data_IF_653941500535
#
_entry.id   IF_653941500535
#
_cell.length_a   1.000
_cell.length_b   1.000
_cell.length_c   1.000
_cell.angle_alpha   90.00
_cell.angle_beta   90.00
_cell.angle_gamma   90.00
#
_symmetry.space_group_name_H-M   'P 1'
#
loop_
_entity.id
_entity.type
_entity.pdbx_description
1 polymer ?
#
# COMPACT_ATOMS: atom_id res chain seq x y z
N UNK A 1 43.81 -13.39 -8.07
CA UNK A 1 42.65 -13.54 -7.37
C UNK A 1 41.85 -13.10 -8.46
N UNK A 2 41.54 -13.03 -9.14
CA UNK A 2 39.95 -12.26 -9.83
C UNK A 2 38.54 -13.25 -9.55
N UNK A 3 38.22 -12.33 -8.98
CA UNK A 3 36.65 -12.46 -8.25
C UNK A 3 36.01 -11.52 -9.02
N UNK A 4 35.35 -12.46 -9.71
CA UNK A 4 34.37 -11.60 -10.94
C UNK A 4 32.76 -10.89 -10.42
N UNK A 5 33.00 -9.88 -10.75
CA UNK A 5 31.46 -9.15 -9.69
C UNK A 5 30.15 -9.77 -10.56
N UNK A 6 29.59 -10.34 -9.46
CA UNK A 6 27.90 -11.21 -9.06
C UNK A 6 27.10 -9.48 -9.52
N UNK A 7 25.41 -10.25 -9.71
CA UNK A 7 24.57 -9.11 -9.14
C UNK A 7 24.53 -8.78 -7.93
N UNK A 8 24.89 -9.61 -6.64
CA UNK A 8 25.31 -8.73 -5.64
C UNK A 8 25.94 -7.62 -5.49
N UNK A 9 26.92 -7.86 -6.23
CA UNK A 9 28.18 -6.82 -5.96
C UNK A 9 27.84 -5.51 -6.83
N UNK A 10 27.22 -5.55 -8.19
CA UNK A 10 26.29 -4.39 -8.39
C UNK A 10 25.63 -3.80 -7.79
N UNK A 11 24.86 -4.64 -7.43
CA UNK A 11 23.13 -3.76 -6.53
C UNK A 11 23.52 -3.14 -5.54
N UNK A 12 25.02 -3.81 -4.60
CA UNK A 12 25.76 -2.89 -3.93
C UNK A 12 26.65 -1.77 -3.88
N UNK A 13 26.98 -1.70 -4.76
CA UNK A 13 27.30 -0.41 -5.74
C UNK A 13 26.62 0.70 -5.78
N UNK A 14 25.49 0.36 -6.54
CA UNK A 14 24.10 0.60 -7.41
C UNK A 14 23.59 1.71 -5.50
N UNK A 15 23.61 0.75 -5.09
CA UNK A 15 23.00 1.36 -3.58
C UNK A 15 23.54 2.16 -2.72
N UNK A 16 25.50 1.91 -3.00
CA UNK A 16 26.32 3.03 -2.49
C UNK A 16 25.95 4.48 -3.49
N UNK A 17 25.71 4.26 -4.47
CA UNK A 17 25.59 5.79 -5.60
C UNK A 17 24.42 6.15 -5.11
N UNK A 18 23.41 5.31 -4.65
CA UNK A 18 21.91 6.30 -4.26
C UNK A 18 22.58 7.15 -2.63
N UNK A 19 22.96 6.66 -1.74
CA UNK A 19 23.71 7.36 -1.06
C UNK A 19 24.67 8.55 -0.99
N UNK A 20 25.50 8.79 -2.10
CA UNK A 20 26.23 9.98 -2.94
C UNK A 20 24.97 10.60 -3.09
N UNK A 21 23.91 10.15 -3.63
CA UNK A 21 23.45 10.39 -5.00
C UNK A 21 23.88 10.80 -6.41
N UNK A 22 24.79 9.98 -6.55
CA UNK A 22 25.36 9.49 -8.25
C UNK A 22 24.59 9.07 -9.25
N UNK A 23 23.75 9.73 -9.50
CA UNK A 23 22.69 8.69 -10.75
C UNK A 23 23.46 8.55 -11.98
N UNK A 24 24.44 9.14 -12.26
CA UNK A 24 24.95 8.31 -13.26
C UNK A 24 25.64 7.40 -13.44
N UNK A 25 26.58 7.44 -12.00
CA UNK A 25 27.71 6.16 -12.15
C UNK A 25 26.50 5.29 -11.76
N UNK A 26 25.61 5.06 -10.98
CA UNK A 26 24.75 3.62 -10.60
C UNK A 26 23.82 3.53 -12.31
N UNK A 27 23.42 4.04 -13.30
CA UNK A 27 23.14 4.22 -14.47
C UNK A 27 24.71 3.53 -15.50
N UNK A 28 25.95 3.75 -15.25
CA UNK A 28 27.05 3.30 -15.87
C UNK A 28 27.21 1.81 -15.23
N UNK A 29 26.86 1.88 -13.90
CA UNK A 29 27.33 0.25 -13.01
C UNK A 29 25.67 -0.68 -13.88
N UNK A 30 24.74 -0.05 -14.25
CA UNK A 30 23.54 -0.83 -14.83
C UNK A 30 23.87 -1.31 -15.75
N UNK A 31 23.89 -0.68 -16.73
CA UNK A 31 24.59 -0.78 -18.26
C UNK A 31 25.43 -1.71 -18.37
N UNK A 32 26.91 -1.59 -17.19
CA UNK A 32 28.26 -2.55 -17.19
C UNK A 32 27.49 -3.95 -16.98
N UNK A 33 26.61 -3.65 -15.96
CA UNK A 33 25.93 -5.11 -15.63
C UNK A 33 25.13 -6.05 -16.76
N UNK A 34 24.11 -5.23 -17.55
CA UNK A 34 23.86 -5.72 -18.91
C UNK A 34 24.62 -6.18 -19.93
N UNK A 35 25.93 -5.30 -20.17
CA UNK A 35 26.84 -5.63 -21.29
C UNK A 35 27.66 -6.79 -20.75
N UNK A 36 27.74 -7.45 -19.38
CA UNK A 36 28.01 -8.44 -18.62
C UNK A 36 27.47 -9.63 -18.95
N UNK A 37 26.29 -9.70 -19.43
CA UNK A 37 25.08 -10.46 -19.35
C UNK A 37 24.72 -11.11 -18.09
N UNK A 38 24.60 -10.13 -17.17
CA UNK A 38 23.93 -10.48 -15.68
C UNK A 38 22.89 -10.37 -15.95
N UNK A 39 21.85 -10.81 -15.85
CA UNK A 39 20.06 -10.42 -15.86
C UNK A 39 19.56 -9.07 -14.51
N UNK A 40 19.32 -8.12 -15.20
CA UNK A 40 19.04 -7.57 -13.77
C UNK A 40 17.76 -7.92 -13.21
N UNK A 41 17.44 -8.04 -11.72
CA UNK A 41 16.29 -8.14 -11.12
C UNK A 41 15.13 -7.46 -10.44
N UNK A 42 14.16 -7.28 -9.46
CA UNK A 42 13.57 -6.58 -9.10
C UNK A 42 14.23 -5.81 -7.87
N UNK A 43 15.42 -6.41 -7.43
CA UNK A 43 16.07 -5.70 -6.11
C UNK A 43 16.99 -4.41 -6.98
N UNK A 44 17.54 -4.91 -8.65
CA UNK A 44 18.31 -4.18 -9.12
C UNK A 44 17.34 -2.96 -9.59
N UNK A 45 16.24 -2.99 -10.01
CA UNK A 45 15.33 -2.19 -10.83
C UNK A 45 14.61 -0.98 -9.35
N UNK A 46 14.47 -1.58 -8.45
CA UNK A 46 13.44 -0.78 -7.26
C UNK A 46 14.95 0.24 -6.57
N UNK A 47 16.30 -0.16 -6.94
CA UNK A 47 17.19 0.46 -6.55
C UNK A 47 17.21 2.10 -7.29
N UNK A 48 17.25 1.71 -8.31
CA UNK A 48 17.02 2.71 -9.72
C UNK A 48 16.28 3.72 -9.78
N UNK A 49 14.53 2.99 -9.38
CA UNK A 49 13.48 3.59 -9.24
C UNK A 49 13.92 4.77 -8.29
N UNK A 50 13.87 4.24 -6.54
CA UNK A 50 14.30 4.74 -5.26
C UNK A 50 15.61 5.85 -5.99
N UNK A 51 16.32 5.84 -6.79
CA UNK A 51 17.59 6.53 -7.25
C UNK A 51 16.49 7.84 -7.82
N UNK A 52 15.27 7.64 -9.12
CA UNK A 52 14.53 8.42 -9.40
C UNK A 52 13.99 9.36 -8.46
N UNK A 53 13.65 8.76 -7.66
CA UNK A 53 12.52 9.71 -6.32
C UNK A 53 13.77 10.19 -5.86
N UNK A 54 15.26 10.22 -5.41
CA UNK A 54 16.17 11.02 -4.53
C UNK A 54 16.89 12.23 -5.39
N UNK A 55 16.46 11.76 -6.62
CA UNK A 55 17.55 12.90 -8.07
C UNK A 55 16.00 13.74 -8.28
N UNK A 56 14.78 13.24 -8.13
CA UNK A 56 13.78 14.07 -8.45
C UNK A 56 13.45 14.78 -7.12
N UNK A 57 13.48 14.68 -5.83
CA UNK A 57 13.61 15.32 -4.71
C UNK A 57 14.55 16.77 -5.02
N UNK A 58 16.24 16.23 -5.31
CA UNK A 58 17.12 17.12 -5.46
C UNK A 58 16.69 18.03 -6.57
N UNK A 59 16.17 18.03 -7.66
CA UNK A 59 15.39 19.03 -8.75
C UNK A 59 14.59 20.12 -8.09
N UNK A 60 13.39 19.02 -7.55
CA UNK A 60 12.85 19.96 -6.87
C UNK A 60 12.72 20.85 -5.82
N UNK A 61 14.05 20.85 -4.94
CA UNK A 61 14.73 21.74 -4.06
C UNK A 61 15.22 22.18 -4.33
N UNK A 62 15.91 22.36 -6.00
CA UNK A 62 17.02 23.36 -6.67
C UNK A 62 16.13 24.75 -7.09
N UNK A 63 14.72 23.84 -7.58
CA UNK A 63 13.54 25.02 -8.21
C UNK A 63 12.77 26.09 -7.05
N UNK A 64 12.74 25.15 -6.05
CA UNK A 64 12.10 26.11 -4.74
C UNK A 64 13.47 26.75 -4.56
N UNK A 65 14.46 27.02 -4.19
CA UNK A 65 15.07 27.94 -4.04
C UNK A 65 15.85 28.89 -4.80
N UNK A 66 15.58 28.38 -6.29
CA UNK A 66 15.99 29.54 -7.47
C UNK A 66 14.93 30.32 -8.19
N UNK A 67 14.55 31.48 -7.52
CA UNK A 67 13.81 32.39 -8.47
C UNK A 67 14.91 32.76 -9.45
N UNK A 68 14.35 32.57 -10.89
CA UNK A 68 14.51 33.11 -11.75
C UNK A 68 16.29 33.29 -12.00
N UNK A 69 17.06 32.64 -12.51
CA UNK A 69 17.44 32.36 -13.62
C UNK A 69 18.30 31.20 -14.16
N UNK A 70 18.08 30.82 -15.70
CA UNK A 70 18.30 30.12 -16.82
C UNK A 70 19.69 28.83 -16.20
N UNK A 71 19.15 27.87 -16.31
CA UNK A 71 20.67 26.52 -16.39
C UNK A 71 19.90 25.64 -17.41
N UNK A 72 19.97 25.41 -18.50
CA UNK A 72 20.00 24.29 -19.27
C UNK A 72 20.17 22.89 -19.01
N UNK A 73 19.62 22.00 -19.19
CA UNK A 73 19.97 20.20 -19.73
C UNK A 73 19.84 19.24 -18.96
N UNK A 74 19.76 19.34 -17.67
CA UNK A 74 20.31 18.36 -16.46
C UNK A 74 18.55 18.02 -15.47
N UNK A 75 17.44 17.31 -16.33
CA UNK A 75 16.68 17.02 -15.64
C UNK A 75 15.28 17.63 -15.45
N UNK A 76 14.36 17.49 -16.48
CA UNK A 76 13.06 17.52 -16.25
C UNK A 76 12.40 17.00 -15.24
N UNK A 77 11.28 17.42 -14.84
CA UNK A 77 11.00 16.36 -13.51
C UNK A 77 9.93 15.45 -14.05
N UNK A 78 9.35 15.95 -15.64
CA UNK A 78 8.94 14.82 -16.48
C UNK A 78 9.54 13.96 -17.19
N UNK A 79 11.40 14.21 -17.00
CA UNK A 79 12.16 13.24 -17.68
C UNK A 79 12.13 12.43 -16.87
N UNK A 80 12.80 12.94 -15.23
CA UNK A 80 12.76 11.50 -14.52
C UNK A 80 11.73 10.53 -14.44
N UNK A 81 10.26 11.41 -14.57
CA UNK A 81 9.03 10.24 -14.55
C UNK A 81 9.08 9.55 -15.45
N UNK A 82 9.28 9.79 -16.46
CA UNK A 82 9.60 9.36 -17.69
C UNK A 82 10.07 8.27 -17.85
N UNK A 83 11.43 7.90 -17.00
CA UNK A 83 12.53 7.45 -17.03
C UNK A 83 12.51 6.14 -15.85
N UNK A 84 11.58 6.83 -14.37
CA UNK A 84 10.90 5.63 -13.92
C UNK A 84 10.10 4.61 -14.31
N UNK A 85 9.24 4.75 -15.34
CA UNK A 85 7.85 4.24 -16.06
C UNK A 85 8.82 3.57 -16.90
N UNK A 86 10.28 3.85 -17.68
CA UNK A 86 10.84 3.44 -18.56
C UNK A 86 11.68 2.19 -17.91
N UNK A 87 12.44 2.33 -16.78
CA UNK A 87 12.58 0.88 -15.77
C UNK A 87 11.62 0.16 -15.25
N UNK A 88 10.41 0.58 -15.22
CA UNK A 88 9.09 -0.34 -15.05
C UNK A 88 8.67 -0.96 -16.21
N UNK A 89 8.92 -0.74 -17.52
CA UNK A 89 8.28 -1.38 -18.09
C UNK A 89 9.66 -2.59 -18.64
N UNK A 90 10.88 -1.83 -18.88
CA UNK A 90 11.89 -2.54 -19.01
C UNK A 90 11.86 -4.02 -18.31
N UNK A 91 11.56 -4.00 -16.75
CA UNK A 91 11.75 -4.82 -15.94
C UNK A 91 10.59 -5.89 -16.11
N UNK A 92 9.59 -5.30 -16.75
CA UNK A 92 8.66 -6.79 -17.57
C UNK A 92 8.89 -7.40 -18.47
N UNK A 93 8.85 -6.64 -19.16
CA UNK A 93 9.18 -7.29 -20.66
C UNK A 93 10.33 -7.96 -21.10
N UNK A 94 11.61 -6.61 -21.07
CA UNK A 94 12.69 -7.17 -21.25
C UNK A 94 13.66 -8.78 -20.32
N UNK A 95 13.30 -8.45 -18.86
CA UNK A 95 13.91 -9.42 -17.85
C UNK A 95 12.77 -10.46 -17.40
N UNK A 96 11.00 -10.04 -17.54
CA UNK A 96 10.51 -10.98 -17.10
C UNK A 96 10.00 -11.17 -15.88
N UNK A 97 10.59 -10.16 -15.21
CA UNK A 97 10.43 -10.05 -13.68
C UNK A 97 8.98 -9.09 -12.87
N UNK A 98 8.54 -9.62 -12.21
CA UNK A 98 7.04 -9.42 -11.91
C UNK A 98 7.52 -8.39 -10.39
N UNK A 99 6.51 -6.93 -10.96
CA UNK A 99 6.89 -6.24 -10.22
C UNK A 99 5.99 -6.69 -8.48
N UNK A 100 7.05 -6.23 -7.42
CA UNK A 100 5.82 -6.34 -5.86
C UNK A 100 5.24 -5.03 -5.99
N UNK A 101 4.49 -5.13 -4.82
CA UNK A 101 4.21 -3.75 -4.44
C UNK A 101 5.22 -2.41 -3.90
N UNK A 102 6.22 -2.88 -3.46
CA UNK A 102 7.22 -1.65 -3.42
C UNK A 102 7.54 -1.17 -4.46
N UNK A 103 7.46 -2.11 -5.43
CA UNK A 103 8.04 -1.56 -7.25
C UNK A 103 7.08 -0.85 -7.17
N UNK A 104 5.96 -0.88 -7.30
CA UNK A 104 4.82 -0.16 -7.66
C UNK A 104 4.75 1.30 -6.93
N UNK A 105 4.62 0.81 -5.41
CA UNK A 105 4.54 2.53 -4.86
C UNK A 105 6.27 3.38 -5.18
N UNK A 106 6.98 2.42 -5.09
CA UNK A 106 8.54 3.52 -5.86
C UNK A 106 7.94 4.10 -7.00
N UNK A 107 7.48 3.52 -7.93
CA UNK A 107 6.89 4.27 -9.33
C UNK A 107 5.79 5.35 -9.50
N UNK A 108 4.79 5.16 -8.56
CA UNK A 108 4.17 6.15 -8.01
C UNK A 108 4.50 7.00 -7.43
N UNK A 109 5.08 6.76 -6.61
CA UNK A 109 5.51 7.78 -5.39
C UNK A 109 6.66 8.83 -6.26
N UNK A 110 7.40 8.29 -7.58
CA UNK A 110 8.15 9.19 -8.72
C UNK A 110 6.89 9.82 -9.47
N UNK A 111 5.90 9.60 -9.70
CA UNK A 111 5.07 10.36 -10.55
C UNK A 111 4.08 11.38 -9.36
N UNK A 112 3.68 10.66 -8.54
CA UNK A 112 3.05 11.88 -7.45
C UNK A 112 3.95 13.19 -7.59
N UNK A 113 5.39 12.96 -7.05
CA UNK A 113 5.78 14.09 -6.57
C UNK A 113 6.64 14.93 -8.07
N UNK A 114 6.14 14.50 -8.83
CA UNK A 114 6.10 15.32 -10.29
C UNK A 114 4.70 15.85 -10.85
N UNK A 115 4.24 14.94 -9.99
CA UNK A 115 2.48 15.76 -10.35
C UNK A 115 2.11 15.46 -11.84
N UNK A 116 2.60 14.63 -11.95
CA UNK A 116 2.46 13.52 -13.29
C UNK A 116 0.83 12.08 -12.94
N UNK A 117 -0.20 12.49 -14.15
CA UNK A 117 -1.30 11.61 -13.60
C UNK A 117 -1.04 10.63 -13.77
N UNK A 118 -0.25 10.00 -14.79
CA UNK A 118 -0.16 8.62 -14.79
C UNK A 118 0.12 7.81 -13.99
N UNK A 119 0.65 8.54 -12.44
CA UNK A 119 0.48 7.70 -11.63
C UNK A 119 -0.84 7.07 -10.93
N UNK A 120 -2.31 7.11 -11.29
CA UNK A 120 -3.36 6.61 -11.55
C UNK A 120 -3.99 5.47 -12.83
N UNK A 121 -2.70 5.46 -13.39
CA UNK A 121 -2.84 4.20 -14.40
C UNK A 121 -2.31 3.56 -13.52
N UNK A 122 -0.87 3.69 -13.37
CA UNK A 122 -0.11 2.84 -12.64
C UNK A 122 -0.91 1.98 -11.56
N UNK A 123 -1.98 2.76 -10.34
CA UNK A 123 -2.53 2.41 -9.48
C UNK A 123 -3.52 1.33 -10.05
N UNK A 124 -3.91 1.75 -11.09
CA UNK A 124 -5.21 0.75 -11.83
C UNK A 124 -4.36 -1.24 -12.46
N UNK A 125 -2.95 -0.71 -12.95
CA UNK A 125 -2.34 -1.72 -13.31
C UNK A 125 -2.02 -2.51 -11.79
N UNK A 126 -1.59 -1.58 -10.77
CA UNK A 126 -1.51 -2.88 -9.65
C UNK A 126 -2.53 -3.37 -9.27
N UNK A 127 -4.03 -3.01 -9.06
CA UNK A 127 -5.26 -3.49 -8.66
C UNK A 127 -5.27 -4.55 -10.10
N UNK A 128 -5.00 -4.35 -11.14
CA UNK A 128 -5.61 -5.69 -12.40
C UNK A 128 -4.31 -6.60 -11.93
N UNK A 129 -3.44 -6.66 -11.22
CA UNK A 129 -2.11 -7.73 -11.04
C UNK A 129 -2.87 -8.12 -9.29
N UNK A 130 -3.19 -7.63 -8.88
CA UNK A 130 -3.56 -7.95 -7.40
C UNK A 130 -4.77 -8.96 -7.61
N UNK A 131 -5.88 -8.84 -8.43
CA UNK A 131 -7.48 -9.31 -8.58
C UNK A 131 -6.53 -11.00 -9.49
N UNK A 132 -6.03 -10.44 -10.35
CA UNK A 132 -5.37 -12.25 -10.77
C UNK A 132 -4.62 -12.92 -10.07
N UNK A 133 -3.87 -12.27 -9.38
CA UNK A 133 -3.10 -13.18 -7.94
C UNK A 133 -4.26 -13.88 -7.02
N UNK A 134 -4.93 -13.14 -6.74
CA UNK A 134 -6.38 -13.75 -5.75
C UNK A 134 -6.80 -14.69 -6.59
N UNK A 135 -7.75 -14.44 -7.51
CA UNK A 135 -8.45 -15.24 -8.79
C UNK A 135 -7.78 -16.50 -8.17
N UNK A 136 -5.88 -16.80 -8.91
CA UNK A 136 -5.51 -17.82 -9.27
C UNK A 136 -4.96 -18.69 -7.72
N UNK A 137 -5.29 -18.47 -6.56
CA UNK A 137 -4.88 -18.39 -5.52
C UNK A 137 -5.90 -19.46 -4.78
N UNK A 138 -7.18 -18.64 -5.17
CA UNK A 138 -8.71 -19.56 -4.40
C UNK A 138 -9.07 -20.57 -6.02
N UNK A 139 -8.84 -20.77 -7.02
CA UNK A 139 -8.54 -21.54 -8.05
C UNK A 139 -7.60 -22.84 -7.45
N UNK A 140 -6.44 -22.50 -6.77
CA UNK A 140 -5.43 -23.28 -6.73
C UNK A 140 -5.95 -24.26 -5.00
N UNK A 141 -6.68 -23.93 -4.16
CA UNK A 141 -7.34 -24.37 -2.90
C UNK A 141 -7.85 -25.69 -3.13
N UNK A 142 -7.51 -26.74 -2.85
CA UNK A 142 -7.61 -28.05 -3.00
C UNK A 142 -9.46 -28.07 -2.73
N UNK A 143 -10.40 -28.46 -3.79
CA UNK A 143 -11.60 -28.78 -3.33
C UNK A 143 -12.04 -30.25 -2.09
N UNK A 144 -12.60 -29.46 -1.12
CA UNK A 144 -12.82 -30.02 0.04
C UNK A 144 -13.38 -31.57 -0.41
N UNK A 145 -12.99 -32.69 0.15
CA UNK A 145 -13.04 -33.91 -0.26
C UNK A 145 -14.61 -33.93 0.30
N UNK A 146 -15.11 -34.64 -0.52
CA UNK A 146 -16.57 -35.13 0.03
C UNK A 146 -16.67 -36.05 1.05
N UNK A 147 -17.69 -35.68 2.06
CA UNK A 147 -17.82 -36.37 3.16
C UNK A 147 -17.80 -38.07 2.92
N UNK A 148 -17.00 -38.43 3.44
CA UNK A 148 -17.25 -40.09 3.43
C UNK A 148 -17.55 -40.17 4.28
N UNK A 149 -19.05 -41.40 4.12
CA UNK A 149 -20.16 -42.20 5.28
C UNK A 149 -19.38 -43.02 5.52
N UNK A 150 -19.70 -43.03 7.25
CA UNK A 150 -19.15 -43.45 7.97
C UNK A 150 -19.94 -45.07 8.26
N UNK A 151 -19.49 -46.24 7.98
CA UNK A 151 -20.54 -47.32 7.96
C UNK A 151 -20.49 -47.83 9.48
N UNK A 152 -21.53 -48.04 9.90
CA UNK A 152 -21.86 -47.91 11.79
C UNK A 152 -21.50 -49.66 12.03
N UNK A 153 -20.43 -49.93 12.87
CA UNK A 153 -20.41 -51.46 13.13
C UNK A 153 -21.24 -51.62 13.95
N UNK A 154 -21.73 -52.30 14.35
CA UNK A 154 -22.91 -52.95 15.80
C UNK A 154 -21.83 -53.92 16.45
N UNK A 155 -22.19 -53.71 17.95
CA UNK A 155 -21.92 -54.78 18.91
C UNK A 155 -22.59 -54.12 20.24
N UNK A 156 -23.68 -54.89 21.01
CA UNK A 156 -23.50 -54.90 22.54
C UNK A 156 -23.79 -55.72 23.30
N UNK A 157 -23.76 -56.23 24.39
CA UNK A 157 -24.53 -55.51 26.05
C UNK A 157 -23.65 -56.31 26.81
N UNK A 158 -23.91 -55.63 27.82
CA UNK A 158 -23.97 -55.87 29.14
C UNK A 158 -24.19 -55.10 30.33
N UNK A 159 -25.59 -54.30 31.03
CA UNK A 159 -26.38 -55.40 31.79
C UNK A 159 -25.41 -54.50 32.88
N UNK A 160 -26.55 -53.74 33.56
CA UNK A 160 -26.94 -53.86 35.31
C UNK A 160 -27.54 -52.54 35.68
N UNK A 161 -28.57 -52.51 36.98
CA UNK A 161 -29.90 -51.92 36.44
C UNK A 161 -30.27 -52.42 38.44
N UNK A 162 -30.83 -51.78 38.85
CA UNK A 162 -32.19 -51.07 39.48
C UNK A 162 -32.43 -49.70 39.73
N UNK A 163 -33.80 -48.82 39.28
CA UNK A 163 -34.39 -47.94 40.05
C UNK A 163 -34.70 -46.74 40.97
N UNK A 164 -35.39 -45.62 40.67
CA UNK A 164 -36.65 -45.28 41.46
C UNK A 164 -37.41 -44.52 40.30
N UNK A 165 -38.51 -44.40 40.37
CA UNK A 165 -40.18 -43.52 39.87
C UNK A 165 -40.17 -42.21 38.95
N UNK A 166 -41.71 -42.32 38.47
CA UNK A 166 -41.75 -41.44 37.12
C UNK A 166 -42.50 -40.22 37.82
N UNK A 167 -43.31 -39.68 36.36
CA UNK A 167 -43.88 -40.06 35.49
C UNK A 167 -43.80 -38.17 34.74
N UNK A 168 -43.98 -38.40 33.51
CA UNK A 168 -44.57 -37.38 32.79
C UNK A 168 -43.99 -35.55 32.11
N UNK A 169 -43.85 -35.55 30.97
CA UNK A 169 -44.30 -34.53 30.12
C UNK A 169 -43.96 -35.05 28.62
N UNK A 170 -44.90 -34.92 28.08
CA UNK A 170 -44.59 -34.96 26.58
C UNK A 170 -44.18 -33.16 25.90
N UNK A 171 -42.55 -33.15 25.16
CA UNK A 171 -42.10 -31.82 24.62
C UNK A 171 -41.18 -32.15 23.24
N UNK A 172 -41.30 -31.40 22.20
CA UNK A 172 -41.24 -31.80 21.02
C UNK A 172 -39.71 -31.69 20.76
N UNK A 173 -38.54 -32.62 20.09
CA UNK A 173 -37.26 -31.91 20.37
C UNK A 173 -36.93 -31.09 18.77
N UNK A 174 -36.96 -30.10 18.95
CA UNK A 174 -36.57 -28.92 18.13
C UNK A 174 -35.48 -30.03 17.53
N UNK A 175 -35.38 -29.68 16.12
CA UNK A 175 -33.91 -30.62 15.24
C UNK A 175 -33.85 -28.91 15.16
N UNK A 176 -32.36 -28.53 16.31
CA UNK A 176 -31.17 -27.27 15.87
C UNK A 176 -30.94 -27.71 14.56
N UNK A 177 -30.71 -27.03 13.83
CA UNK A 177 -29.95 -26.84 12.37
C UNK A 177 -28.99 -26.08 12.63
N UNK A 178 -28.27 -26.36 13.44
CA UNK A 178 -26.83 -25.29 13.15
C UNK A 178 -26.00 -24.76 12.24
N UNK A 179 -26.20 -23.65 12.00
CA UNK A 179 -25.61 -23.46 10.71
C UNK A 179 -24.11 -23.59 10.19
N UNK A 180 -23.98 -24.38 9.38
CA UNK A 180 -22.44 -24.52 8.66
C UNK A 180 -22.44 -23.02 7.93
N UNK A 181 -23.12 -22.19 7.68
CA UNK A 181 -22.63 -21.41 7.10
C UNK A 181 -22.38 -19.85 7.72
N UNK A 182 -22.53 -20.08 9.30
CA UNK A 182 -21.72 -19.35 10.27
C UNK A 182 -20.29 -19.77 10.57
N UNK A 183 -19.99 -20.79 10.56
CA UNK A 183 -18.73 -21.19 11.03
C UNK A 183 -17.66 -20.94 9.61
N UNK A 184 -18.33 -21.34 8.68
CA UNK A 184 -16.95 -20.82 7.61
C UNK A 184 -17.19 -19.43 6.79
N UNK A 185 -18.15 -18.39 7.62
CA UNK A 185 -17.95 -17.09 7.45
C UNK A 185 -17.20 -16.74 8.81
N UNK A 186 -17.25 -17.15 9.57
CA UNK A 186 -16.17 -16.75 10.79
C UNK A 186 -14.98 -17.22 10.72
N UNK A 187 -14.06 -18.76 9.95
CA UNK A 187 -13.22 -19.54 9.54
C UNK A 187 -12.29 -18.26 8.71
N UNK A 188 -13.16 -17.58 7.49
CA UNK A 188 -12.84 -17.04 6.77
C UNK A 188 -12.54 -15.39 7.06
N UNK A 189 -13.42 -15.28 7.83
CA UNK A 189 -13.03 -13.94 8.36
C UNK A 189 -11.64 -13.62 9.65
N UNK A 190 -11.79 -14.95 10.29
CA UNK A 190 -10.52 -15.29 11.33
C UNK A 190 -9.24 -15.45 10.28
N UNK A 191 -9.53 -16.09 9.13
CA UNK A 191 -8.10 -16.17 8.44
C UNK A 191 -7.73 -14.88 7.69
N UNK A 192 -8.53 -14.53 7.21
CA UNK A 192 -8.42 -13.01 6.30
C UNK A 192 -7.95 -11.99 7.70
N UNK A 193 -8.43 -12.17 8.62
CA UNK A 193 -7.95 -10.99 10.01
C UNK A 193 -6.35 -11.44 10.71
N UNK A 194 -6.42 -12.93 10.06
CA UNK A 194 -4.54 -13.07 10.42
C UNK A 194 -3.79 -12.95 9.45
N UNK A 195 -3.91 -12.87 8.50
CA UNK A 195 -3.17 -12.18 7.18
C UNK A 195 -3.33 -11.00 7.04
N UNK A 196 -4.35 -10.08 7.37
CA UNK A 196 -4.14 -8.21 7.64
C UNK A 196 -3.19 -8.30 8.95
N UNK A 197 -3.28 -9.12 9.78
CA UNK A 197 -2.60 -8.95 11.40
C UNK A 197 -0.74 -8.57 10.78
N UNK A 198 -0.56 -10.26 10.04
CA UNK A 198 0.35 -10.52 9.47
C UNK A 198 1.32 -8.68 8.89
N UNK A 199 0.38 -9.10 7.63
CA UNK A 199 0.63 -7.94 6.82
C UNK A 199 0.83 -6.29 7.29
N UNK A 200 0.02 -5.89 8.24
CA UNK A 200 -0.07 -4.74 9.90
C UNK A 200 1.38 -4.97 9.98
N UNK A 201 2.09 -6.17 10.59
CA UNK A 201 3.18 -6.55 11.17
C UNK A 201 4.49 -6.02 10.72
N UNK A 202 4.61 -5.63 9.64
CA UNK A 202 6.18 -5.77 8.58
C UNK A 202 6.94 -7.15 8.42
N UNK A 203 6.22 -7.90 8.86
CA UNK A 203 6.90 -9.04 7.99
C UNK A 203 6.07 -10.00 7.42
N UNK A 204 5.61 -9.85 6.13
CA UNK A 204 5.63 -10.48 4.94
C UNK A 204 6.24 -11.04 4.23
N UNK A 205 6.34 -12.55 4.13
CA UNK A 205 7.41 -13.43 3.12
C UNK A 205 6.60 -12.81 2.12
N UNK A 206 7.92 -12.99 0.90
CA UNK A 206 7.44 -12.51 -0.47
C UNK A 206 7.11 -12.90 -1.36
N UNK A 207 5.53 -13.68 -1.53
CA UNK A 207 4.70 -13.89 -1.68
C UNK A 207 4.07 -13.84 -3.17
N UNK A 208 5.03 -12.63 -3.84
CA UNK A 208 4.59 -12.27 -5.22
C UNK A 208 3.10 -11.87 -5.06
N UNK A 209 2.41 -11.96 -4.25
CA UNK A 209 1.09 -11.22 -4.04
C UNK A 209 0.80 -9.64 -4.03
N UNK A 210 0.52 -9.12 -5.05
CA UNK A 210 0.40 -7.03 -4.88
C UNK A 210 -0.69 -6.50 -4.35
N UNK A 211 -0.67 -5.81 -3.09
CA UNK A 211 -1.65 -5.40 -2.27
C UNK A 211 -1.66 -3.88 -2.12
N UNK A 212 -2.41 -2.93 -2.53
CA UNK A 212 -2.66 -1.63 -2.46
C UNK A 212 -2.30 -1.41 -0.62
N UNK A 213 -1.22 -0.93 -0.17
CA UNK A 213 -0.83 -0.52 1.11
C UNK A 213 -1.20 1.17 1.87
N UNK A 214 -0.74 1.46 3.03
CA UNK A 214 -0.80 2.98 3.71
C UNK A 214 -0.18 3.42 2.50
N UNK A 215 1.06 3.25 2.07
CA UNK A 215 1.93 3.66 1.16
C UNK A 215 1.31 4.51 0.01
N UNK A 216 0.48 3.56 -0.66
CA UNK A 216 -0.14 2.98 -1.88
C UNK A 216 -1.44 4.64 -1.61
N UNK A 217 -2.04 4.44 -0.88
CA UNK A 217 -3.15 4.84 -0.57
C UNK A 217 -2.77 6.65 -0.80
N UNK A 218 -1.73 6.76 0.93
CA UNK A 218 -0.81 8.38 0.77
C UNK A 218 -0.08 8.79 -0.34
N UNK A 219 0.30 7.85 -0.87
CA UNK A 219 1.08 8.59 -2.35
C UNK A 219 -0.26 9.07 -3.51
N UNK A 220 -1.33 8.11 -3.43
CA UNK A 220 -2.23 8.91 -4.64
C UNK A 220 -3.25 10.08 -3.95
N UNK A 221 -2.83 10.19 -2.58
CA UNK A 221 -3.78 11.40 -1.72
C UNK A 221 -2.74 12.66 -2.52
N UNK A 222 -1.34 12.54 -2.19
CA UNK A 222 -0.22 13.37 -2.47
C UNK A 222 -0.57 13.95 -4.01
N UNK A 223 -0.49 12.87 -4.80
CA UNK A 223 -0.33 13.11 -6.25
C UNK A 223 -1.74 14.20 -6.12
N UNK A 224 -3.13 13.59 -5.98
CA UNK A 224 -4.08 14.39 -5.84
C UNK A 224 -4.29 15.65 -5.30
N UNK A 225 -3.28 15.68 -4.58
CA UNK A 225 -3.36 17.03 -4.21
C UNK A 225 -2.53 18.31 -4.62
N UNK A 226 -1.36 17.25 -5.10
CA UNK A 226 -0.76 18.47 -6.11
C UNK A 226 -1.34 18.38 -7.39
N UNK A 227 -2.10 18.04 -7.44
CA UNK A 227 -2.75 18.30 -9.22
C UNK A 227 -3.90 18.95 -9.25
N UNK A 228 -4.72 19.47 -7.77
CA UNK A 228 -5.64 20.05 -7.51
C UNK A 228 -6.55 19.14 -7.54
N UNK A 229 -6.75 17.90 -7.90
CA UNK A 229 -7.97 16.82 -7.69
C UNK A 229 -8.60 16.37 -6.20
N UNK A 230 -8.93 17.63 -5.79
CA UNK A 230 -9.48 17.62 -4.18
C UNK A 230 -10.70 16.75 -3.86
N UNK A 231 -11.66 16.41 -4.95
CA UNK A 231 -12.45 15.70 -4.99
C UNK A 231 -12.20 14.04 -4.98
N UNK A 232 -11.15 14.16 -5.79
CA UNK A 232 -10.64 12.28 -6.03
C UNK A 232 -9.80 12.19 -4.75
N UNK A 233 -8.95 13.39 -4.25
CA UNK A 233 -8.26 12.96 -2.85
C UNK A 233 -9.27 12.48 -1.51
N UNK A 234 -10.26 12.74 -1.58
CA UNK A 234 -11.59 12.58 -0.69
C UNK A 234 -11.73 10.87 -0.99
N UNK A 235 -12.46 10.90 -2.09
CA UNK A 235 -12.77 9.35 -2.68
C UNK A 235 -11.34 8.18 -1.95
N UNK A 236 -10.28 8.60 -2.47
CA UNK A 236 -9.54 7.74 -2.13
C UNK A 236 -8.91 7.60 -0.25
N UNK A 237 -9.21 8.57 0.09
CA UNK A 237 -8.83 8.78 1.81
C UNK A 237 -10.24 7.89 2.26
N UNK A 238 -11.53 7.95 1.51
CA UNK A 238 -12.38 7.13 2.17
C UNK A 238 -12.39 5.70 1.40
N UNK A 239 -11.88 4.91 0.67
CA UNK A 239 -11.75 3.93 0.24
C UNK A 239 -10.45 3.54 1.09
N UNK A 240 -9.70 4.09 1.42
CA UNK A 240 -8.41 3.78 2.57
C UNK A 240 -9.03 3.19 3.90
N UNK A 241 -9.77 4.08 3.72
CA UNK A 241 -10.88 3.83 5.90
C UNK A 241 -11.68 2.37 5.32
N UNK A 242 -12.29 2.04 4.50
CA UNK A 242 -13.30 1.33 4.01
C UNK A 242 -12.31 0.32 4.05
N UNK A 243 -11.34 0.14 3.46
CA UNK A 243 -10.66 -1.06 3.41
C UNK A 243 -9.86 -1.46 4.89
N UNK A 244 -9.94 -0.89 5.56
CA UNK A 244 -9.47 -0.65 6.72
C UNK A 244 -8.04 -0.25 7.32
N UNK A 245 -7.74 0.03 6.05
CA UNK A 245 -5.86 0.60 6.20
C UNK A 245 -5.77 2.07 6.78
N UNK A 246 -5.43 2.04 8.23
CA UNK A 246 -5.87 2.88 9.06
C UNK A 246 -4.61 4.40 8.23
N UNK A 247 -5.45 5.73 8.20
CA UNK A 247 -4.46 6.78 7.40
C UNK A 247 -3.47 7.03 8.66
N UNK A 248 -2.20 7.58 8.26
CA UNK A 248 -1.22 8.19 9.16
C UNK A 248 -1.12 9.84 9.24
N UNK A 249 -0.01 9.87 9.90
CA UNK A 249 0.23 11.28 10.10
C UNK A 249 0.52 11.81 8.68
N UNK A 250 0.84 11.14 8.02
CA UNK A 250 1.41 12.24 6.57
C UNK A 250 -0.13 12.07 5.19
N UNK A 251 -0.60 11.38 6.03
CA UNK A 251 -2.02 10.63 5.10
C UNK A 251 -3.08 12.25 5.64
N UNK A 252 -3.16 12.42 6.89
CA UNK A 252 -3.65 13.91 7.79
C UNK A 252 -3.04 14.98 7.05
N UNK A 253 -1.50 15.15 6.54
CA UNK A 253 -1.51 16.37 6.16
C UNK A 253 -1.63 16.79 4.95
N UNK A 254 -1.72 15.85 4.19
CA UNK A 254 -1.96 16.10 2.85
C UNK A 254 -3.36 16.43 2.29
N UNK A 255 -4.29 15.57 2.95
CA UNK A 255 -5.53 15.79 3.46
C UNK A 255 -5.99 17.70 4.15
N UNK A 256 -5.43 17.81 4.97
CA UNK A 256 -5.68 18.55 5.35
C UNK A 256 -5.01 19.82 4.59
N UNK A 257 -4.08 20.06 3.58
CA UNK A 257 -3.25 20.86 2.99
C UNK A 257 -4.38 20.79 1.29
N UNK A 258 -4.94 19.73 1.48
CA UNK A 258 -6.17 19.73 0.30
C UNK A 258 -7.20 20.22 0.81
N UNK A 259 -7.66 20.57 2.20
CA UNK A 259 -8.65 21.43 2.49
C UNK A 259 -7.76 23.07 3.01
N UNK A 260 -6.79 23.01 3.15
CA UNK A 260 -6.68 24.54 2.47
C UNK A 260 -6.71 25.00 1.50
N UNK A 261 -6.22 24.32 0.44
CA UNK A 261 -6.23 24.44 -0.94
C UNK A 261 -7.84 24.83 -1.59
N UNK A 262 -8.87 24.32 -0.55
CA UNK A 262 -10.32 24.44 -1.49
C UNK A 262 -11.01 25.47 -0.14
N UNK A 263 -9.99 25.90 0.41
CA UNK A 263 -10.76 26.89 2.11
C UNK A 263 -11.70 26.18 2.46
N UNK A 264 -11.79 24.87 2.55
CA UNK A 264 -13.05 24.21 3.13
C UNK A 264 -12.81 24.26 4.79
N UNK A 265 -13.14 24.73 5.83
CA UNK A 265 -12.81 25.01 7.19
C UNK A 265 -13.47 24.19 8.13
N UNK A 266 -15.05 23.50 7.33
CA UNK A 266 -15.43 22.34 8.07
C UNK A 266 -14.98 21.00 7.71
N UNK A 267 -14.60 20.54 7.11
CA UNK A 267 -14.02 19.57 6.52
C UNK A 267 -12.55 19.05 7.38
N UNK A 268 -11.36 20.58 7.59
CA UNK A 268 -10.51 20.84 8.57
C UNK A 268 -10.87 20.32 9.59
N UNK A 269 -11.67 20.94 9.96
CA UNK A 269 -12.11 20.75 11.75
C UNK A 269 -12.48 19.57 11.85
N UNK A 270 -13.15 19.00 10.62
CA UNK A 270 -13.91 17.27 11.18
C UNK A 270 -12.28 16.24 10.70
N UNK A 271 -11.81 16.71 9.83
CA UNK A 271 -10.08 16.13 10.37
C UNK A 271 -9.28 16.15 11.02
N UNK A 272 -9.09 17.35 11.72
CA UNK A 272 -8.76 17.06 13.02
C UNK A 272 -9.28 16.67 14.57
N UNK A 273 -10.56 16.34 14.47
CA UNK A 273 -11.14 15.92 15.21
C UNK A 273 -10.78 14.28 15.44
N UNK A 274 -11.18 13.73 13.78
CA UNK A 274 -10.69 12.41 13.68
C UNK A 274 -9.11 11.69 13.77
N UNK A 275 -7.82 13.42 13.72
CA UNK A 275 -7.21 12.53 13.70
C UNK A 275 -6.33 12.51 15.23
N UNK A 276 -6.79 13.18 15.84
CA UNK A 276 -7.57 13.49 17.83
C UNK A 276 -7.85 11.96 18.03
N UNK A 277 -9.05 11.77 17.54
CA UNK A 277 -9.54 10.39 17.96
C UNK A 277 -8.86 9.12 17.78
N UNK A 278 -8.12 9.02 16.40
CA UNK A 278 -6.93 7.85 15.97
C UNK A 278 -5.79 7.97 17.09
N UNK A 279 -5.59 9.02 18.11
CA UNK A 279 -4.62 9.49 18.55
C UNK A 279 -3.19 9.49 17.43
N UNK A 280 -3.57 10.15 16.89
CA UNK A 280 -2.22 10.96 16.15
C UNK A 280 -2.55 11.94 16.54
N UNK A 281 -0.94 12.32 17.53
CA UNK A 281 -1.19 13.96 18.11
C UNK A 281 -0.71 14.59 16.65
N UNK A 282 -1.41 15.67 16.67
CA UNK A 282 -1.71 16.53 15.49
C UNK A 282 0.04 17.21 15.92
N UNK A 283 0.75 17.65 14.95
CA UNK A 283 1.98 18.35 15.53
C UNK A 283 1.84 19.89 14.73
N UNK A 284 2.97 20.63 14.94
CA UNK A 284 2.53 21.99 14.82
C UNK A 284 2.95 22.42 13.26
N UNK A 285 2.39 21.53 12.75
CA UNK A 285 2.76 21.64 10.96
C UNK A 285 1.30 21.24 10.62
N UNK A 286 0.69 20.44 11.15
CA UNK A 286 -0.83 20.16 11.01
C UNK A 286 -2.04 21.43 11.84
N UNK A 287 -1.47 21.40 12.76
CA UNK A 287 -1.94 22.87 13.61
C UNK A 287 -1.54 23.99 12.48
N UNK A 288 -0.51 24.49 12.19
CA UNK A 288 -0.64 25.25 11.36
C UNK A 288 -1.30 25.32 10.28
N UNK A 289 -1.81 24.31 9.12
CA UNK A 289 -1.79 24.00 8.15
C UNK A 289 -3.54 24.54 8.40
N UNK A 290 -3.71 23.89 9.30
CA UNK A 290 -5.76 24.02 10.29
C UNK A 290 -6.05 25.40 10.32
N UNK A 291 -4.89 26.71 10.83
CA UNK A 291 -4.90 27.57 11.06
C UNK A 291 -4.89 28.76 9.95
N UNK A 292 -4.07 27.86 9.46
CA UNK A 292 -4.10 28.83 7.68
C UNK A 292 -5.38 29.06 7.07
N UNK A 293 -6.54 27.68 7.18
CA UNK A 293 -7.66 27.34 6.59
C UNK A 293 -8.83 28.76 6.96
N UNK A 294 -8.54 28.72 8.54
CA UNK A 294 -9.33 29.57 9.72
C UNK A 294 -8.98 30.35 9.17
N UNK A 295 -7.70 31.25 8.74
CA UNK A 295 -7.64 32.57 8.89
C UNK A 295 -7.78 33.19 7.28
N UNK A 296 -7.60 32.44 6.49
CA UNK A 296 -7.85 32.55 5.03
C UNK A 296 -9.71 32.77 4.66
N UNK A 297 -10.22 31.80 5.69
CA UNK A 297 -11.98 31.50 5.60
C UNK A 297 -12.38 33.28 6.36
N UNK A 298 -11.34 33.68 7.60
CA UNK A 298 -11.96 34.97 8.39
C UNK A 298 -12.91 34.51 9.19
N UNK A 299 -12.66 33.05 9.62
CA UNK A 299 -13.59 32.29 10.46
C UNK A 299 -12.71 32.49 12.11
N UNK A 300 -14.16 33.04 12.90
CA UNK A 300 -13.52 33.63 14.28
C UNK A 300 -13.20 32.02 15.12
N UNK A 301 -13.46 31.16 14.82
CA UNK A 301 -13.23 30.06 15.42
C UNK A 301 -11.88 29.76 15.95
N UNK A 302 -10.76 30.32 15.00
CA UNK A 302 -8.98 30.31 14.72
C UNK A 302 -8.58 30.75 16.39
N UNK A 303 -9.39 31.71 16.93
CA UNK A 303 -8.78 32.46 18.37
C UNK A 303 -9.35 31.72 19.52
N UNK A 304 -10.45 30.33 19.19
CA UNK A 304 -10.53 29.35 20.17
C UNK A 304 -9.83 28.06 19.81
N UNK A 305 -8.82 27.77 19.10
CA UNK A 305 -8.42 26.95 18.34
C UNK A 305 -7.03 26.96 19.03
N UNK A 306 -6.69 28.02 19.88
CA UNK A 306 -5.34 28.58 21.05
C UNK A 306 -5.74 28.05 22.29
#
# INVERSE_FOLDING_TARGET
>A
KDIEPNLRTFNTIMKACQRVNDFDKAFKFFYRLKGQGIKPNVVTYNILIEMCITKLEAVIDKRQKKDKEKTESDGDIGVIATKALELFSEMIEETGEKPNTNTYNAVMTVLARAGDSRVFDMFTTMLQHHDSTEDAVEEAKPKEAAPVEEEATEQLPALDSPQSDAPASAGKKKRVIVSESANARSLERSASTEELRNILSGKVPDDGIVHPDLTTYTTLIMASEKMGLFDKAWEIFQQMNQMGIKPDKKTYMHMMDVCVLKRDTQKACELMAEAKAHQILPDVDLYNSLMNVLAESRDPSIFQTF
#
